data_IF_304698259208
#
_entry.id   IF_304698259208
#
_cell.length_a   1.000
_cell.length_b   1.000
_cell.length_c   1.000
_cell.angle_alpha   90.00
_cell.angle_beta   90.00
_cell.angle_gamma   90.00
#
_symmetry.space_group_name_H-M   'P 1'
#
loop_
_entity.id
_entity.type
_entity.pdbx_description
1 polymer ?
#
# COMPACT_ATOMS: atom_id res chain seq x y z
N UNK A 1 -0.11 20.63 -43.10
CA UNK A 1 -0.04 19.30 -42.16
C UNK A 1 -1.02 20.15 -40.91
N UNK A 2 -1.83 19.77 -40.73
CA UNK A 2 -2.57 20.41 -39.37
C UNK A 2 -2.07 19.61 -37.77
N UNK A 3 -1.22 20.96 -37.37
CA UNK A 3 -0.67 20.62 -36.10
C UNK A 3 -1.85 20.61 -34.91
N UNK A 4 -2.26 19.35 -35.04
CA UNK A 4 -3.72 19.18 -34.09
C UNK A 4 -2.71 19.57 -32.33
N UNK A 5 -3.35 20.05 -31.60
CA UNK A 5 -2.50 20.45 -30.74
C UNK A 5 -2.89 19.50 -29.30
N UNK A 6 -1.86 18.65 -29.20
CA UNK A 6 -1.94 17.76 -28.39
C UNK A 6 -1.85 18.10 -26.79
N UNK A 7 -2.02 19.29 -26.66
CA UNK A 7 -2.10 19.50 -25.10
C UNK A 7 -3.61 19.58 -24.79
N UNK A 8 -4.39 20.08 -25.99
CA UNK A 8 -5.95 19.78 -25.76
C UNK A 8 -6.70 18.07 -25.34
N UNK A 9 -5.68 16.77 -26.45
CA UNK A 9 -6.40 15.80 -26.30
C UNK A 9 -5.82 15.17 -24.64
N UNK A 10 -4.59 15.47 -24.44
CA UNK A 10 -4.34 15.29 -22.98
C UNK A 10 -5.51 15.56 -21.70
N UNK A 11 -5.70 16.28 -21.78
CA UNK A 11 -6.58 16.99 -21.05
C UNK A 11 -8.61 15.84 -20.95
N UNK A 12 -8.22 15.32 -21.86
CA UNK A 12 -10.02 14.45 -21.64
C UNK A 12 -9.78 13.21 -21.49
N UNK A 13 -8.36 12.59 -21.17
CA UNK A 13 -7.75 11.36 -21.38
C UNK A 13 -7.85 10.62 -19.73
N UNK A 14 -8.74 9.55 -19.44
CA UNK A 14 -8.91 8.41 -18.36
C UNK A 14 -8.00 7.43 -18.93
N UNK A 15 -7.29 7.59 -17.65
CA UNK A 15 -6.20 6.56 -17.29
C UNK A 15 -7.14 5.52 -15.83
N UNK A 16 -6.99 4.19 -16.54
CA UNK A 16 -7.04 3.35 -15.51
C UNK A 16 -5.53 2.80 -14.87
N UNK A 17 -5.12 3.52 -13.68
CA UNK A 17 -3.94 2.89 -12.61
C UNK A 17 -4.00 2.55 -11.32
N UNK A 18 -3.90 1.52 -11.38
CA UNK A 18 -3.65 1.18 -9.74
C UNK A 18 -2.63 1.60 -8.85
N UNK A 19 -3.15 2.16 -7.96
CA UNK A 19 -2.01 2.09 -6.93
C UNK A 19 -0.59 1.60 -6.92
N UNK A 20 -0.98 0.19 -6.81
CA UNK A 20 0.69 -0.54 -6.89
C UNK A 20 1.11 -0.64 -8.22
N UNK A 21 0.98 -0.02 -9.16
CA UNK A 21 1.61 0.30 -10.51
C UNK A 21 2.33 1.61 -10.29
N UNK A 22 2.22 2.45 -9.09
CA UNK A 22 3.04 3.67 -9.18
C UNK A 22 3.93 3.70 -8.29
N UNK A 23 4.20 2.13 -8.05
CA UNK A 23 5.25 2.05 -7.07
C UNK A 23 6.60 1.46 -8.16
N UNK A 24 7.42 1.65 -8.08
CA UNK A 24 8.68 1.24 -8.74
C UNK A 24 9.01 -0.84 -8.11
N UNK A 25 9.72 -1.40 -9.44
CA UNK A 25 9.89 -2.95 -9.43
C UNK A 25 10.79 -2.83 -8.44
N UNK A 26 12.10 -2.13 -8.26
CA UNK A 26 12.87 -2.40 -7.69
C UNK A 26 13.11 -1.41 -6.13
N UNK A 27 11.61 -0.86 -5.89
CA UNK A 27 11.68 -0.23 -4.73
C UNK A 27 12.18 -1.09 -3.57
N UNK A 28 12.10 -0.58 -2.23
CA UNK A 28 12.60 -1.11 -1.38
C UNK A 28 11.90 -2.11 -0.71
N UNK A 29 10.30 -1.51 -0.44
CA UNK A 29 8.93 -1.61 0.16
C UNK A 29 9.27 -3.20 -0.49
N UNK A 30 9.04 -3.67 -1.39
CA UNK A 30 8.61 -4.68 -2.22
C UNK A 30 9.63 -5.73 -2.50
N UNK A 31 10.80 -4.91 -1.66
CA UNK A 31 11.76 -6.44 -1.43
C UNK A 31 11.46 -6.77 -0.10
N UNK A 32 11.06 -5.69 0.92
CA UNK A 32 10.79 -6.16 2.58
C UNK A 32 9.63 -7.19 2.49
N UNK A 33 8.40 -6.50 1.65
CA UNK A 33 7.28 -7.25 1.59
C UNK A 33 7.19 -8.90 1.02
N UNK A 34 8.64 -9.28 0.41
CA UNK A 34 9.13 -10.42 -0.15
C UNK A 34 9.49 -11.07 0.67
N UNK A 35 10.37 -10.33 1.93
CA UNK A 35 11.65 -11.10 2.34
C UNK A 35 11.41 -11.38 3.98
N UNK A 36 9.72 -10.79 4.14
CA UNK A 36 8.86 -10.89 5.79
C UNK A 36 7.96 -11.21 5.57
N UNK A 37 7.47 -12.41 5.95
CA UNK A 37 6.31 -13.08 6.23
C UNK A 37 5.77 -11.87 7.16
N UNK A 38 4.79 -10.52 7.06
CA UNK A 38 4.12 -10.36 9.07
C UNK A 38 3.22 -11.08 9.62
N UNK A 39 2.82 -12.52 9.02
CA UNK A 39 1.38 -13.15 9.90
C UNK A 39 2.13 -13.67 11.07
N UNK A 40 3.46 -13.38 11.52
CA UNK A 40 4.11 -14.01 12.95
C UNK A 40 3.48 -12.62 14.08
N UNK A 41 2.64 -11.24 13.17
CA UNK A 41 2.26 -10.74 14.40
C UNK A 41 1.33 -10.55 15.25
N UNK A 42 0.07 -11.33 14.64
CA UNK A 42 -1.29 -11.70 14.73
C UNK A 42 -0.79 -13.02 16.10
N UNK A 43 0.04 -13.70 15.90
CA UNK A 43 0.14 -14.51 17.42
C UNK A 43 0.32 -13.42 17.94
N UNK A 44 1.69 -12.82 18.18
CA UNK A 44 1.81 -11.82 19.28
C UNK A 44 1.12 -10.88 19.93
N UNK A 45 0.21 -10.83 18.95
CA UNK A 45 -0.44 -9.39 19.54
C UNK A 45 -2.29 -9.96 19.67
N UNK A 46 -2.52 -11.60 19.61
CA UNK A 46 -3.53 -12.02 19.69
C UNK A 46 -4.94 -11.72 21.22
N UNK A 47 -3.91 -11.95 22.17
CA UNK A 47 -4.34 -11.58 23.48
C UNK A 47 -4.84 -10.07 24.02
N UNK A 48 -4.39 -9.26 23.32
CA UNK A 48 -4.33 -7.97 23.34
C UNK A 48 -5.90 -7.45 22.37
N UNK A 49 -6.54 -8.54 21.31
CA UNK A 49 -7.18 -7.94 20.39
C UNK A 49 -8.75 -8.88 21.04
N UNK A 50 -9.51 -8.21 21.12
CA UNK A 50 -11.05 -9.04 21.41
C UNK A 50 -11.63 -9.16 20.03
N UNK A 51 -12.12 -10.84 19.74
CA UNK A 51 -12.94 -11.07 18.69
C UNK A 51 -14.16 -10.72 18.61
N UNK A 52 -14.97 -10.59 19.49
CA UNK A 52 -16.30 -10.24 19.73
C UNK A 52 -16.94 -9.19 20.21
N UNK A 53 -15.80 -8.02 20.85
CA UNK A 53 -16.86 -6.60 21.68
C UNK A 53 -15.57 -5.83 20.63
N UNK A 54 -16.44 -5.07 20.53
CA UNK A 54 -15.49 -3.59 20.37
C UNK A 54 -15.65 -3.05 18.77
N UNK A 55 -14.81 -1.71 18.76
CA UNK A 55 -15.00 -1.38 17.12
C UNK A 55 -13.76 -2.25 16.73
N UNK A 56 -13.87 -2.80 15.08
CA UNK A 56 -13.15 -3.06 14.63
C UNK A 56 -11.54 -2.09 14.68
N UNK A 57 -10.27 -2.63 15.13
CA UNK A 57 -8.97 -1.87 15.18
C UNK A 57 -8.43 -2.01 13.84
N UNK A 58 -7.53 -1.05 13.44
CA UNK A 58 -6.71 -1.18 12.53
C UNK A 58 -6.06 -2.99 12.29
N UNK A 59 -5.93 -2.95 11.05
CA UNK A 59 -4.96 -4.68 11.04
C UNK A 59 -3.58 -4.34 11.97
N UNK A 60 -3.00 -5.14 12.79
CA UNK A 60 -1.73 -4.93 13.41
C UNK A 60 -1.02 -4.55 12.64
N UNK A 61 -0.70 -5.57 11.67
CA UNK A 61 0.03 -5.99 10.71
C UNK A 61 0.63 -4.26 9.66
N UNK A 62 -0.74 -3.58 9.04
CA UNK A 62 -0.48 -2.17 9.02
C UNK A 62 0.05 -1.37 9.85
N UNK A 63 -0.13 -1.54 11.04
CA UNK A 63 -0.23 -0.33 12.05
C UNK A 63 1.49 -1.01 12.09
N UNK A 64 2.24 -1.84 12.09
CA UNK A 64 3.41 -2.55 12.37
C UNK A 64 3.94 -1.98 10.68
N UNK A 65 3.87 -1.67 9.75
CA UNK A 65 4.55 -1.73 8.42
C UNK A 65 4.03 -0.01 8.44
N UNK A 66 3.71 0.99 8.65
CA UNK A 66 3.42 2.28 9.40
C UNK A 66 4.86 2.40 10.34
N UNK A 67 4.96 2.43 11.29
CA UNK A 67 6.26 2.82 11.94
C UNK A 67 7.33 1.75 11.26
N UNK A 68 7.24 0.97 9.95
CA UNK A 68 8.49 0.31 9.89
C UNK A 68 8.75 1.28 8.92
N UNK A 69 8.08 1.94 8.05
CA UNK A 69 8.32 2.70 6.61
C UNK A 69 8.40 4.06 7.32
N UNK A 70 8.39 4.61 8.52
CA UNK A 70 8.48 5.78 9.09
C UNK A 70 9.78 5.49 9.82
N UNK A 71 10.53 4.41 9.71
CA UNK A 71 11.98 4.42 10.31
C UNK A 71 13.09 4.22 8.74
N UNK A 72 12.74 3.96 8.21
CA UNK A 72 13.06 3.80 6.79
C UNK A 72 13.69 5.05 6.14
#
# INVERSE_FOLDING_TARGET
MLTINKDKIRREQVEFISVDQLVPEDHLVRKIEKAINFDFIYDLVKDMYCLNNGRPSIDPVVLIKIVLIQYM
#
